data_IF_899877804376
#
_entry.id   IF_899877804376
#
_cell.length_a   1.000
_cell.length_b   1.000
_cell.length_c   1.000
_cell.angle_alpha   90.00
_cell.angle_beta   90.00
_cell.angle_gamma   90.00
#
_symmetry.space_group_name_H-M   'P 1'
#
loop_
_entity.id
_entity.type
_entity.pdbx_description
1 polymer ?
#
# COMPACT_ATOMS: atom_id res chain seq x y z
N UNK A 1 7.51 -7.31 18.97
CA UNK A 1 7.13 -6.41 17.37
C UNK A 1 7.73 -6.40 16.09
N UNK A 2 7.44 -6.93 14.80
CA UNK A 2 7.89 -6.65 13.37
C UNK A 2 8.00 -5.44 12.83
N UNK A 3 9.24 -5.39 11.68
CA UNK A 3 9.41 -4.58 10.50
C UNK A 3 8.57 -5.39 9.92
N UNK A 4 7.40 -4.87 8.81
CA UNK A 4 6.73 -4.76 7.70
C UNK A 4 7.34 -5.09 6.53
N UNK A 5 7.80 -3.72 6.01
CA UNK A 5 8.18 -3.20 4.78
C UNK A 5 8.23 -1.53 5.37
N UNK A 6 9.43 -1.43 4.55
CA UNK A 6 10.25 0.00 4.49
C UNK A 6 10.76 0.28 3.26
N UNK A 7 10.44 1.65 2.80
CA UNK A 7 10.81 2.05 1.41
C UNK A 7 11.24 3.13 1.60
N UNK A 8 12.31 3.59 0.64
CA UNK A 8 12.93 5.03 0.82
C UNK A 8 12.61 5.62 -0.40
N UNK A 9 12.31 7.06 -0.80
CA UNK A 9 11.79 7.98 -1.42
C UNK A 9 12.87 8.37 -2.42
N UNK A 10 12.75 7.76 -3.50
CA UNK A 10 13.68 8.11 -4.55
C UNK A 10 14.34 9.54 -4.58
N UNK A 11 13.27 10.54 -4.67
CA UNK A 11 14.02 11.74 -4.54
C UNK A 11 14.16 12.88 -3.52
N UNK A 12 14.05 12.18 -2.66
CA UNK A 12 13.93 12.68 -1.25
C UNK A 12 14.96 11.39 -0.47
N UNK A 13 16.38 11.18 -0.19
CA UNK A 13 16.50 9.77 0.32
C UNK A 13 16.83 9.71 1.57
N UNK A 14 16.62 10.70 2.41
CA UNK A 14 16.52 11.13 4.35
C UNK A 14 14.86 10.47 4.49
N UNK A 15 14.31 10.69 3.58
CA UNK A 15 13.06 10.18 3.59
C UNK A 15 12.29 8.79 3.43
N UNK A 16 11.82 8.27 4.97
CA UNK A 16 11.43 6.44 4.82
C UNK A 16 10.03 6.38 5.18
N UNK A 17 9.39 5.74 4.91
CA UNK A 17 8.64 5.07 5.04
C UNK A 17 8.08 3.78 5.72
N UNK A 18 7.44 3.51 6.65
CA UNK A 18 7.70 2.65 7.61
C UNK A 18 6.21 1.71 7.81
N UNK A 19 5.46 0.35 7.56
CA UNK A 19 5.01 -0.07 7.84
C UNK A 19 5.42 -1.66 8.73
N UNK A 20 4.72 -0.89 10.22
CA UNK A 20 5.54 -1.77 11.37
C UNK A 20 3.96 -2.89 11.92
N UNK A 21 4.14 -4.13 12.56
CA UNK A 21 3.63 -4.23 13.09
C UNK A 21 2.20 -4.25 13.96
N UNK A 22 2.32 -2.77 13.84
CA UNK A 22 1.40 -1.64 15.08
C UNK A 22 1.59 -0.15 14.86
N UNK A 23 1.37 0.07 13.34
CA UNK A 23 2.22 1.23 13.53
C UNK A 23 2.39 1.73 11.80
N UNK A 24 2.04 2.81 11.31
CA UNK A 24 2.68 3.18 10.10
C UNK A 24 3.57 4.33 10.36
N UNK A 25 4.56 4.19 9.97
CA UNK A 25 5.96 5.54 10.75
C UNK A 25 6.18 6.02 9.05
N UNK A 26 6.98 7.54 9.64
CA UNK A 26 8.00 7.87 8.91
C UNK A 26 8.72 8.40 9.04
N UNK A 27 10.00 8.52 8.46
CA UNK A 27 11.31 9.36 8.79
C UNK A 27 11.60 10.78 7.89
N UNK A 28 12.48 11.58 8.54
CA UNK A 28 12.60 12.88 7.31
C UNK A 28 14.20 12.83 8.29
N UNK A 29 14.90 11.76 8.73
CA UNK A 29 16.27 12.06 8.78
C UNK A 29 17.27 10.69 8.56
N UNK A 30 16.69 9.72 7.62
CA UNK A 30 16.70 8.61 7.51
C UNK A 30 17.48 7.72 8.86
N UNK A 31 16.16 7.32 8.84
CA UNK A 31 15.52 6.23 10.38
C UNK A 31 15.96 6.76 11.53
N UNK A 32 17.05 7.87 11.96
CA UNK A 32 17.20 8.47 13.45
C UNK A 32 15.89 8.75 13.86
N UNK A 33 14.84 8.99 13.82
CA UNK A 33 13.91 9.61 14.18
C UNK A 33 12.85 8.86 13.26
N UNK A 34 11.25 8.54 13.75
CA UNK A 34 10.47 8.24 13.77
C UNK A 34 9.11 9.09 14.00
N UNK A 35 8.35 9.10 13.35
CA UNK A 35 7.19 10.07 13.40
C UNK A 35 5.75 9.00 12.96
N UNK A 36 4.77 8.85 14.00
CA UNK A 36 3.76 7.72 13.63
C UNK A 36 2.81 8.78 12.69
N UNK A 37 2.36 8.24 11.63
CA UNK A 37 1.74 8.67 10.51
C UNK A 37 0.25 7.76 10.54
N UNK A 38 -0.03 7.38 11.42
CA UNK A 38 -0.98 5.96 10.75
C UNK A 38 -2.88 6.72 11.19
N UNK A 39 -2.76 7.83 11.59
CA UNK A 39 -3.67 8.69 12.47
C UNK A 39 -4.57 8.94 10.77
N UNK A 40 -6.00 8.63 11.17
CA UNK A 40 -7.16 8.66 10.18
C UNK A 40 -6.65 7.49 8.85
N UNK A 41 -6.25 6.43 9.27
CA UNK A 41 -6.19 5.10 8.68
C UNK A 41 -7.01 4.10 9.53
N UNK A 42 -8.18 3.17 8.80
CA UNK A 42 -9.13 2.58 9.73
C UNK A 42 -8.45 1.16 10.38
N UNK A 43 -6.89 1.17 10.48
CA UNK A 43 -6.07 0.17 10.79
C UNK A 43 -4.59 0.92 10.96
N UNK A 44 -4.01 0.16 11.70
CA UNK A 44 -2.35 0.85 11.86
C UNK A 44 -1.69 -0.58 11.36
N UNK A 45 -2.32 -1.64 11.15
CA UNK A 45 -1.81 -2.74 10.94
C UNK A 45 -1.78 -3.35 9.04
N UNK A 46 -1.27 -3.11 8.67
CA UNK A 46 -0.90 -3.84 7.44
C UNK A 46 0.55 -4.37 7.15
N UNK A 47 0.63 -4.91 4.99
CA UNK A 47 1.74 -5.25 5.56
C UNK A 47 2.98 -4.43 4.30
N UNK A 48 1.94 -3.88 2.87
CA UNK A 48 3.16 -3.58 2.13
C UNK A 48 2.82 -1.63 2.60
N UNK A 49 4.06 -1.69 1.53
CA UNK A 49 4.32 0.02 1.50
C UNK A 49 4.31 0.30 -0.17
N UNK A 50 4.41 1.07 -0.54
CA UNK A 50 4.32 1.67 -2.24
C UNK A 50 4.85 3.11 -2.22
N UNK A 51 5.99 3.71 -2.94
CA UNK A 51 5.67 4.97 -2.98
C UNK A 51 6.03 5.64 -4.19
N UNK A 52 5.24 7.08 -4.83
CA UNK A 52 5.57 7.24 -5.89
C UNK A 52 6.71 7.76 -6.33
N UNK A 53 7.85 7.57 -7.15
CA UNK A 53 9.01 7.89 -7.54
C UNK A 53 9.17 9.23 -8.13
N UNK A 54 8.30 9.98 -8.20
CA UNK A 54 8.24 11.45 -8.24
C UNK A 54 8.15 12.05 -7.68
N UNK A 55 7.19 11.62 -6.15
CA UNK A 55 6.82 12.54 -5.16
C UNK A 55 6.97 12.05 -4.05
N UNK A 56 7.99 12.56 -3.31
CA UNK A 56 8.35 11.93 -1.59
C UNK A 56 7.59 11.70 -0.99
N UNK A 57 6.75 12.45 -0.91
CA UNK A 57 5.43 12.27 -0.06
C UNK A 57 4.35 11.76 -0.01
N UNK A 58 4.25 10.80 -1.27
CA UNK A 58 2.85 10.10 -1.77
C UNK A 58 3.30 9.03 -1.21
N UNK A 59 2.52 8.27 -0.70
CA UNK A 59 2.92 6.39 -0.25
C UNK A 59 1.05 6.10 -0.45
N UNK A 60 1.20 4.16 -0.19
CA UNK A 60 0.33 3.68 -0.96
C UNK A 60 0.61 2.91 0.23
N UNK A 61 -0.91 2.09 0.76
CA UNK A 61 -0.92 0.97 1.76
C UNK A 61 -2.21 0.79 1.69
N UNK A 62 -1.92 -0.94 1.82
CA UNK A 62 -3.54 -1.72 2.29
C UNK A 62 -3.24 -2.32 3.73
N UNK A 63 -4.17 -0.80 4.29
CA UNK A 63 -4.43 -1.92 5.80
C UNK A 63 -5.30 -3.10 6.07
N UNK A 64 -4.88 -3.69 6.76
CA UNK A 64 -5.83 -4.67 7.27
C UNK A 64 -6.15 -5.30 8.40
N UNK A 65 -7.14 -5.57 9.22
CA UNK A 65 -7.28 -5.58 11.01
C UNK A 65 -6.20 -6.59 11.45
N UNK A 66 -6.24 -5.97 12.33
CA UNK A 66 -5.09 -6.70 13.40
C UNK A 66 -5.10 -8.16 13.45
N UNK A 67 -6.25 -8.40 13.85
CA UNK A 67 -6.28 -10.04 14.50
C UNK A 67 -7.05 -10.79 13.54
N UNK A 68 -8.15 -10.83 12.06
CA UNK A 68 -7.81 -11.87 11.73
C UNK A 68 -6.93 -11.22 10.07
N UNK A 69 -6.56 -10.75 10.35
CA UNK A 69 -5.49 -10.25 8.97
C UNK A 69 -6.17 -9.25 7.54
N UNK A 70 -7.85 -9.38 7.48
CA UNK A 70 -8.12 -8.93 6.21
C UNK A 70 -8.68 -7.60 6.25
N UNK A 71 -8.90 -7.34 5.07
CA UNK A 71 -9.38 -5.75 5.05
C UNK A 71 -10.49 -5.68 5.73
N UNK A 72 -10.23 -4.45 5.79
CA UNK A 72 -11.66 -4.05 6.70
C UNK A 72 -12.85 -3.64 6.37
N UNK A 73 -13.97 -3.81 6.89
CA UNK A 73 -15.34 -3.85 6.57
C UNK A 73 -15.71 -4.36 5.58
N UNK A 74 -14.83 -5.81 5.19
CA UNK A 74 -15.34 -6.55 3.78
C UNK A 74 -15.18 -5.48 2.89
N UNK A 75 -14.48 -4.56 2.59
CA UNK A 75 -14.04 -3.88 1.29
C UNK A 75 -11.98 -3.82 1.33
N UNK A 76 -11.92 -3.52 -0.06
CA UNK A 76 -10.62 -3.55 -0.48
C UNK A 76 -10.39 -2.26 -1.03
N UNK A 77 -9.80 -1.79 0.06
CA UNK A 77 -9.47 -0.18 -0.21
C UNK A 77 -7.57 0.13 -0.19
N UNK A 78 -6.85 0.95 -1.10
CA UNK A 78 -5.93 0.93 -1.21
C UNK A 78 -5.67 3.18 -0.56
N UNK A 79 -5.13 2.92 0.37
CA UNK A 79 -5.16 4.25 1.16
C UNK A 79 -3.67 5.07 1.18
N UNK A 80 -3.98 6.38 0.35
CA UNK A 80 -2.84 7.11 -0.31
C UNK A 80 -2.89 8.06 0.58
N UNK A 81 -1.61 8.68 0.35
CA UNK A 81 -1.29 10.34 1.13
C UNK A 81 -0.32 11.00 0.27
N UNK A 82 0.08 11.95 0.28
CA UNK A 82 0.28 13.33 -0.96
C UNK A 82 0.95 13.76 -0.26
N UNK A 83 0.84 14.21 1.33
CA UNK A 83 1.07 14.95 2.36
C UNK A 83 2.03 14.46 3.41
N UNK A 84 2.85 13.50 3.02
CA UNK A 84 3.21 12.27 3.49
C UNK A 84 2.77 11.88 5.14
N UNK A 85 1.47 11.47 5.01
CA UNK A 85 0.87 11.33 6.08
C UNK A 85 0.56 11.95 7.04
N UNK A 86 0.38 12.99 6.85
CA UNK A 86 -0.67 14.26 7.65
C UNK A 86 -2.20 13.94 7.49
N UNK A 87 -2.12 13.27 6.11
CA UNK A 87 -3.99 12.98 5.36
C UNK A 87 -3.92 12.15 4.79
N UNK A 88 -5.04 11.07 4.70
CA UNK A 88 -4.94 9.85 4.29
C UNK A 88 -6.79 9.36 3.68
N UNK A 89 -6.07 9.32 2.14
CA UNK A 89 -7.47 8.86 1.10
C UNK A 89 -7.48 7.82 0.95
N UNK A 90 -9.33 6.92 0.85
CA UNK A 90 -9.49 6.19 0.46
C UNK A 90 -9.41 5.86 -0.94
N UNK A 91 -8.84 5.16 -1.65
CA UNK A 91 -9.18 4.52 -3.29
C UNK A 91 -9.86 3.00 -2.80
N UNK A 92 -11.16 2.97 -3.74
CA UNK A 92 -11.64 1.80 -4.05
C UNK A 92 -12.32 1.69 -5.55
N UNK A 93 -12.52 2.81 -6.14
CA UNK A 93 -12.85 2.80 -7.57
C UNK A 93 -12.90 1.51 -8.23
N UNK A 94 -14.06 0.70 -8.48
CA UNK A 94 -13.35 -0.36 -9.58
C UNK A 94 -12.86 -1.79 -8.72
N UNK A 95 -12.69 -1.26 -7.08
CA UNK A 95 -12.41 -2.81 -6.17
C UNK A 95 -13.58 -3.06 -5.41
N UNK A 96 -13.75 -4.65 -5.25
CA UNK A 96 -14.51 -5.15 -4.20
C UNK A 96 -14.94 -4.62 -2.61
N UNK A 97 -16.26 -3.87 -2.81
CA UNK A 97 -16.75 -2.69 -1.81
C UNK A 97 -17.25 -3.41 -0.78
N UNK A 98 -17.68 -4.91 -0.84
CA UNK A 98 -18.88 -5.94 -0.41
C UNK A 98 -18.08 -6.98 -0.22
N UNK A 99 -18.30 -7.76 1.04
CA UNK A 99 -17.98 -9.32 1.76
C UNK A 99 -16.47 -9.60 1.23
N UNK A 100 -15.68 -8.89 0.95
CA UNK A 100 -14.38 -9.11 0.45
C UNK A 100 -13.20 -8.73 1.80
N UNK A 101 -12.96 -10.03 2.23
CA UNK A 101 -12.07 -10.09 3.13
C UNK A 101 -10.73 -10.67 2.68
N UNK A 102 -10.38 -9.97 2.10
CA UNK A 102 -8.94 -10.49 1.42
C UNK A 102 -7.64 -10.10 2.44
N UNK A 103 -6.62 -11.38 2.16
CA UNK A 103 -5.13 -10.59 3.00
C UNK A 103 -4.35 -10.44 2.28
N UNK A 104 -3.54 -9.39 1.81
CA UNK A 104 -2.23 -8.66 1.54
C UNK A 104 -1.45 -9.36 2.05
N UNK A 105 -0.46 -10.07 1.39
CA UNK A 105 1.17 -10.11 2.08
C UNK A 105 2.17 -8.87 1.40
N UNK A 106 2.87 -9.03 2.44
CA UNK A 106 4.48 -8.30 2.60
C UNK A 106 4.71 -7.86 1.09
N UNK A 107 4.85 -8.77 -0.04
CA UNK A 107 5.67 -8.06 -0.60
C UNK A 107 4.63 -7.94 -1.75
N UNK A 108 3.17 -8.22 -1.62
CA UNK A 108 2.15 -8.22 -2.65
C UNK A 108 1.47 -6.72 -3.10
N UNK A 109 2.24 -5.94 -3.74
CA UNK A 109 1.98 -4.94 -3.42
C UNK A 109 3.40 -4.22 -4.09
N UNK A 110 3.13 -3.85 -5.57
CA UNK A 110 4.34 -3.32 -6.32
C UNK A 110 3.81 -2.32 -7.27
N UNK A 111 4.73 -1.59 -7.94
CA UNK A 111 4.41 -0.15 -8.64
C UNK A 111 5.16 -0.23 -10.65
N UNK A 112 4.73 0.38 -11.19
CA UNK A 112 5.45 0.43 -12.43
C UNK A 112 5.20 2.54 -12.33
N UNK A 113 6.42 2.97 -13.43
CA UNK A 113 6.49 4.19 -13.51
C UNK A 113 6.02 5.08 -12.51
N UNK A 114 5.78 6.60 -12.89
CA UNK A 114 6.24 7.29 -11.47
C UNK A 114 5.46 8.88 -11.93
N UNK A 115 4.76 9.35 -10.70
CA UNK A 115 3.97 10.74 -11.01
C UNK A 115 2.37 10.48 -12.40
N UNK A 116 2.65 10.80 -13.17
CA UNK A 116 1.47 10.96 -14.04
C UNK A 116 1.10 9.77 -14.65
N UNK A 117 2.49 8.73 -14.96
CA UNK A 117 2.15 7.70 -15.68
C UNK A 117 2.48 6.42 -14.32
N UNK A 118 2.23 7.09 -13.34
CA UNK A 118 2.04 5.61 -12.00
C UNK A 118 1.08 4.37 -11.93
N UNK A 119 1.81 3.81 -12.21
CA UNK A 119 0.64 2.14 -12.36
C UNK A 119 0.86 1.67 -11.11
N UNK A 120 -0.03 0.83 -10.37
CA UNK A 120 -0.34 0.54 -8.79
C UNK A 120 -0.65 -1.17 -9.19
N UNK A 121 -0.01 -2.23 -8.61
CA UNK A 121 -0.37 -3.59 -9.12
C UNK A 121 -0.55 -4.09 -7.82
N UNK A 122 -1.47 -4.47 -7.35
CA UNK A 122 -1.20 -5.61 -5.78
C UNK A 122 -2.16 -7.56 -6.04
N UNK A 123 -1.66 -8.47 -5.28
CA UNK A 123 -2.27 -9.52 -5.10
C UNK A 123 -2.89 -9.43 -3.64
N UNK A 124 -3.73 -10.47 -3.89
CA UNK A 124 -4.78 -11.22 -2.49
C UNK A 124 -4.07 -12.62 -2.50
N UNK A 125 -4.24 -13.19 -1.14
CA UNK A 125 -3.96 -14.61 -0.92
C UNK A 125 -5.37 -15.63 -1.60
N UNK A 126 -6.24 -14.84 -1.91
CA UNK A 126 -7.17 -14.94 -2.79
C UNK A 126 -7.22 -15.44 -4.11
N UNK A 127 -6.20 -14.86 -4.51
CA UNK A 127 -5.63 -15.49 -5.83
C UNK A 127 -6.02 -14.23 -7.34
N UNK A 128 -6.80 -13.30 -6.44
CA UNK A 128 -6.58 -11.98 -7.52
C UNK A 128 -5.98 -11.02 -7.13
N UNK A 129 -5.27 -10.45 -8.72
CA UNK A 129 -4.46 -9.22 -8.44
C UNK A 129 -5.16 -8.44 -9.40
N UNK A 130 -4.93 -6.75 -8.74
CA UNK A 130 -5.91 -6.26 -9.40
C UNK A 130 -4.74 -4.65 -9.68
N UNK A 131 -4.66 -4.02 -10.48
CA UNK A 131 -4.14 -3.46 -10.98
C UNK A 131 -4.64 -1.78 -11.22
N UNK A 132 -3.73 -0.61 -11.20
CA UNK A 132 -4.34 0.82 -11.34
C UNK A 132 -3.11 1.44 -12.68
N UNK A 133 -3.80 2.13 -13.69
CA UNK A 133 -3.23 2.79 -14.56
C UNK A 133 -3.15 4.43 -14.67
N UNK A 134 -3.55 4.45 -13.10
CA UNK A 134 -3.64 6.29 -12.54
C UNK A 134 -3.59 6.88 -11.10
N UNK A 135 -2.52 6.00 -10.68
CA UNK A 135 -2.02 6.44 -9.42
C UNK A 135 -3.13 5.55 -8.66
N UNK A 136 -3.36 5.07 -8.91
CA UNK A 136 -4.98 4.32 -7.66
C UNK A 136 -6.24 4.98 -7.83
N UNK A 137 -6.69 5.97 -8.33
CA UNK A 137 -7.32 6.24 -8.97
C UNK A 137 -9.16 5.92 -8.94
N UNK A 138 -8.83 4.31 -10.02
CA UNK A 138 -9.58 3.48 -10.36
C UNK A 138 -8.53 2.27 -10.57
N UNK A 139 -9.22 1.00 -10.41
CA UNK A 139 -8.85 -0.05 -10.59
C UNK A 139 -9.66 -1.09 -11.34
N UNK A 140 -9.05 -1.89 -11.74
CA UNK A 140 -9.36 -3.37 -12.52
C UNK A 140 -8.59 -4.80 -12.10
N UNK A 141 -9.48 -5.62 -12.40
CA UNK A 141 -8.89 -7.35 -12.14
C UNK A 141 -7.83 -7.21 -13.42
N UNK A 142 -6.71 -8.13 -13.05
CA UNK A 142 -5.61 -8.68 -14.03
C UNK A 142 -5.93 -10.12 -13.87
N UNK A 143 -5.87 -10.66 -12.97
CA UNK A 143 -5.86 -11.88 -13.15
C UNK A 143 -6.85 -12.69 -12.00
N UNK A 144 -7.44 -13.67 -11.99
CA UNK A 144 -7.96 -14.45 -10.82
C UNK A 144 -8.10 -15.93 -10.69
N UNK A 145 -8.51 -16.46 -9.79
CA UNK A 145 -8.30 -18.14 -9.60
C UNK A 145 -7.16 -18.41 -9.45
N UNK A 146 -5.73 -18.11 -9.29
CA UNK A 146 -4.76 -18.54 -9.00
C UNK A 146 -4.88 -18.75 -7.69
N UNK A 147 -3.42 -19.51 -7.18
CA UNK A 147 -3.01 -19.88 -6.09
C UNK A 147 -3.01 -18.37 -4.95
N UNK A 148 -2.64 -18.74 -3.53
CA UNK A 148 -2.47 -17.39 -2.92
C UNK A 148 -1.11 -16.66 -2.99
N UNK A 149 -1.32 -15.07 -3.79
CA UNK A 149 0.11 -14.29 -4.16
C UNK A 149 0.56 -13.94 -2.80
N UNK A 150 1.62 -14.82 -2.96
CA UNK A 150 2.99 -14.43 -1.79
C UNK A 150 3.41 -13.10 -2.45
N UNK A 151 3.34 -13.04 -3.57
CA UNK A 151 4.77 -11.39 -4.17
C UNK A 151 3.56 -11.22 -5.60
N UNK A 152 3.98 -9.74 -5.86
CA UNK A 152 3.44 -8.93 -7.10
C UNK A 152 5.19 -8.38 -7.47
N UNK A 153 5.46 -8.78 -8.97
CA UNK A 153 6.64 -7.38 -9.47
C UNK A 153 6.40 -7.08 -10.62
N UNK A 154 6.73 -5.96 -11.20
CA UNK A 154 6.41 -5.22 -11.88
C UNK A 154 7.19 -4.91 -12.81
N UNK A 155 7.62 -5.34 -13.92
CA UNK A 155 8.83 -5.14 -14.69
C UNK A 155 8.78 -3.56 -15.26
N UNK A 156 9.95 -2.42 -15.12
CA UNK A 156 9.82 -1.29 -16.01
C UNK A 156 10.16 -1.83 -17.60
N UNK A 157 8.85 -1.38 -18.30
CA UNK A 157 9.18 -0.96 -19.96
C UNK A 157 10.48 -0.68 -20.66
#
# INVERSE_FOLDING_TARGET
LCVHHLERAPRRPERLYLQFHGGVYRSDDAGRSWIDIAAGLPSDFGFPVVLDPADPDSAYLIPVATQDRVTPEGRVLVWETRDAGATWTARGEGLPQEDAYLQVLRQSFDRAGAGADLELYFGATSGEIFGSRDAGRSWFGVASRLPAIASVRVGSR
#
